data_IF_855023105969
#
_entry.id   IF_855023105969
#
_cell.length_a   1.000
_cell.length_b   1.000
_cell.length_c   1.000
_cell.angle_alpha   90.00
_cell.angle_beta   90.00
_cell.angle_gamma   90.00
#
_symmetry.space_group_name_H-M   'P 1'
#
loop_
_entity.id
_entity.type
_entity.pdbx_description
1 polymer ?
#
# COMPACT_ATOMS: atom_id res chain seq x y z
N UNK A 1 23.67 -43.09 -6.25
CA UNK A 1 22.82 -42.22 -5.17
C UNK A 1 23.54 -40.89 -4.59
N UNK A 2 24.40 -40.71 -3.63
CA UNK A 2 24.91 -40.00 -2.87
C UNK A 2 25.17 -38.51 -4.11
N UNK A 3 25.73 -38.78 -4.73
CA UNK A 3 25.93 -37.59 -5.37
C UNK A 3 24.30 -36.94 -6.28
N UNK A 4 23.51 -37.43 -5.87
CA UNK A 4 22.37 -37.41 -7.13
C UNK A 4 21.42 -36.30 -5.69
N UNK A 5 21.76 -37.04 -4.51
CA UNK A 5 20.46 -36.43 -3.96
C UNK A 5 21.65 -35.00 -3.32
N UNK A 6 23.07 -35.27 -3.48
CA UNK A 6 23.77 -33.44 -2.94
C UNK A 6 23.37 -32.59 -4.15
N UNK A 7 23.36 -32.69 -5.51
CA UNK A 7 22.63 -32.16 -6.52
C UNK A 7 20.99 -31.52 -6.22
N UNK A 8 20.58 -32.21 -5.68
CA UNK A 8 19.24 -31.94 -5.45
C UNK A 8 18.89 -30.98 -4.56
N UNK A 9 20.08 -31.33 -3.01
CA UNK A 9 20.03 -30.46 -1.93
C UNK A 9 20.95 -29.05 -2.48
N UNK A 10 22.29 -28.93 -3.37
CA UNK A 10 22.54 -27.67 -3.72
C UNK A 10 21.31 -26.96 -4.53
N UNK A 11 20.87 -27.95 -5.66
CA UNK A 11 19.65 -26.77 -6.33
C UNK A 11 18.73 -26.25 -5.54
N UNK A 12 18.18 -27.22 -4.51
CA UNK A 12 17.00 -26.43 -3.32
C UNK A 12 18.02 -25.22 -2.81
N UNK A 13 19.26 -25.33 -2.27
CA UNK A 13 20.14 -24.61 -1.69
C UNK A 13 19.88 -23.15 -2.30
N UNK A 14 20.48 -23.38 -3.35
CA UNK A 14 20.76 -22.26 -4.41
C UNK A 14 19.25 -21.56 -4.58
N UNK A 15 18.48 -22.09 -4.78
CA UNK A 15 16.98 -21.59 -5.14
C UNK A 15 16.36 -20.89 -3.90
N UNK A 16 16.62 -21.54 -2.80
CA UNK A 16 15.45 -20.75 -1.66
C UNK A 16 16.96 -19.38 -1.56
N UNK A 17 18.13 -19.62 -1.30
CA UNK A 17 18.70 -18.27 -1.45
C UNK A 17 18.39 -17.15 -2.39
N UNK A 18 17.91 -17.81 -3.66
CA UNK A 18 17.73 -16.87 -4.62
C UNK A 18 16.71 -15.99 -4.17
N UNK A 19 15.56 -17.07 -4.32
CA UNK A 19 14.27 -16.48 -3.54
C UNK A 19 13.92 -15.38 -2.67
N UNK A 20 15.20 -15.71 -1.81
CA UNK A 20 15.16 -14.78 -0.50
C UNK A 20 15.80 -13.42 -0.87
N UNK A 21 16.62 -13.27 -2.03
CA UNK A 21 17.34 -12.10 -2.35
C UNK A 21 16.28 -11.66 -2.94
N UNK A 22 15.68 -12.22 -4.22
CA UNK A 22 14.66 -11.52 -4.46
C UNK A 22 13.71 -10.97 -4.03
N UNK A 23 13.13 -11.52 -2.93
CA UNK A 23 11.84 -11.18 -1.95
C UNK A 23 12.58 -9.64 -1.95
N UNK A 24 13.45 -9.75 -0.75
CA UNK A 24 14.28 -9.20 -0.54
C UNK A 24 14.54 -7.67 -0.82
N UNK A 25 14.87 -7.87 -1.64
CA UNK A 25 15.45 -6.66 -2.96
C UNK A 25 14.66 -6.15 -3.71
N UNK A 26 13.15 -6.79 -4.23
CA UNK A 26 12.61 -6.82 -5.29
C UNK A 26 11.05 -6.38 -4.71
N UNK A 27 10.78 -6.75 -3.70
CA UNK A 27 9.69 -6.91 -2.94
C UNK A 27 9.43 -5.63 -2.27
N UNK A 28 10.62 -6.33 -0.83
CA UNK A 28 10.38 -5.63 0.55
C UNK A 28 10.22 -4.35 0.28
N UNK A 29 11.53 -3.94 -0.19
CA UNK A 29 12.33 -2.43 -0.45
C UNK A 29 10.97 -1.68 -0.97
N UNK A 30 10.48 -2.08 -1.64
CA UNK A 30 9.52 -1.87 -2.79
C UNK A 30 8.11 -1.09 -2.63
N UNK A 31 7.61 -2.00 -1.35
CA UNK A 31 5.87 -2.25 -1.20
C UNK A 31 5.84 -1.62 0.80
N UNK A 32 6.93 -2.02 1.16
CA UNK A 32 7.21 -2.50 2.48
C UNK A 32 8.00 -1.15 3.14
N UNK A 33 7.58 -0.46 4.14
CA UNK A 33 7.96 0.84 4.61
C UNK A 33 8.85 0.34 5.52
N UNK A 34 10.45 0.85 5.33
CA UNK A 34 11.55 1.11 6.67
C UNK A 34 10.80 2.05 7.70
N UNK A 35 11.25 1.93 8.62
CA UNK A 35 11.32 2.41 9.96
C UNK A 35 10.94 4.32 9.77
N UNK A 36 11.64 4.88 9.01
CA UNK A 36 11.68 6.21 8.49
C UNK A 36 10.32 6.73 7.72
N UNK A 37 10.53 5.69 6.93
CA UNK A 37 9.52 5.58 5.61
C UNK A 37 8.01 5.49 6.69
N UNK A 38 7.48 4.58 7.66
CA UNK A 38 6.72 4.20 8.57
C UNK A 38 6.12 5.65 9.29
N UNK A 39 7.40 6.20 9.72
CA UNK A 39 7.22 7.49 10.52
C UNK A 39 6.85 8.59 9.63
N UNK A 40 6.93 8.70 8.48
CA UNK A 40 6.77 9.46 7.43
C UNK A 40 4.82 9.00 7.05
N UNK A 41 4.48 7.77 7.12
CA UNK A 41 3.65 7.45 6.67
C UNK A 41 2.29 7.48 7.75
N UNK A 42 3.26 7.78 9.57
CA UNK A 42 2.19 8.34 10.16
C UNK A 42 1.61 9.28 10.42
N UNK A 43 3.27 10.33 9.99
CA UNK A 43 2.59 11.64 9.66
C UNK A 43 1.66 12.13 8.64
N UNK A 44 1.56 11.57 7.46
CA UNK A 44 0.67 11.73 6.93
C UNK A 44 -1.26 11.23 7.26
N UNK A 45 -0.83 10.20 7.65
CA UNK A 45 -2.16 9.70 7.89
C UNK A 45 -2.74 10.98 9.42
N UNK A 46 -1.77 11.93 10.40
CA UNK A 46 -2.29 12.28 10.66
C UNK A 46 -2.65 13.77 10.09
N UNK A 47 -1.80 14.43 9.41
CA UNK A 47 -2.53 15.16 8.55
C UNK A 47 -3.75 15.32 7.69
N UNK A 48 -4.01 13.99 7.12
CA UNK A 48 -5.18 13.29 6.33
C UNK A 48 -6.01 13.94 7.14
N UNK A 49 -6.33 13.64 8.42
CA UNK A 49 -7.18 13.59 9.06
C UNK A 49 -7.33 15.23 9.50
N UNK A 50 -6.29 15.94 9.41
CA UNK A 50 -6.12 17.26 9.82
C UNK A 50 -6.81 18.09 8.43
N UNK A 51 -6.46 17.21 7.51
CA UNK A 51 -6.79 18.21 5.95
C UNK A 51 -8.55 18.57 5.69
N UNK A 52 -9.01 19.25 5.02
CA UNK A 52 -10.31 19.98 4.69
C UNK A 52 -10.87 18.68 3.74
N UNK A 53 -10.14 17.97 3.17
CA UNK A 53 -10.98 17.67 2.25
C UNK A 53 -11.80 16.15 3.42
N UNK A 54 -10.78 15.73 4.30
CA UNK A 54 -10.87 14.58 4.91
C UNK A 54 -12.61 14.91 5.78
N UNK A 55 -11.99 16.20 6.41
CA UNK A 55 -13.13 16.39 7.40
C UNK A 55 -14.17 16.60 6.98
N UNK A 56 -14.44 16.98 5.39
CA UNK A 56 -15.69 16.90 4.61
C UNK A 56 -16.00 15.93 4.56
N UNK A 57 -15.45 14.66 4.31
CA UNK A 57 -16.08 13.18 3.90
C UNK A 57 -16.66 12.58 5.75
N UNK A 58 -15.57 12.66 6.19
CA UNK A 58 -16.04 12.63 7.91
C UNK A 58 -17.35 12.60 8.54
N UNK A 59 -18.01 14.54 7.91
CA UNK A 59 -18.98 14.49 7.91
C UNK A 59 -20.46 14.31 7.38
N UNK A 60 -20.34 13.55 6.37
CA UNK A 60 -21.20 13.39 5.08
C UNK A 60 -20.96 11.18 5.12
N UNK A 61 -19.89 11.09 5.62
CA UNK A 61 -20.01 9.29 5.40
C UNK A 61 -19.04 8.98 6.69
N UNK A 62 -19.82 7.01 6.65
CA UNK A 62 -19.04 6.74 7.92
C UNK A 62 -17.41 5.95 7.30
N UNK A 63 -16.75 6.51 8.21
CA UNK A 63 -15.02 6.12 8.13
C UNK A 63 -15.28 4.97 8.08
N UNK A 64 -14.59 4.05 7.58
CA UNK A 64 -14.10 2.64 7.78
C UNK A 64 -13.01 2.17 8.23
N UNK A 65 -12.00 2.50 7.67
CA UNK A 65 -10.36 2.34 8.43
C UNK A 65 -9.45 3.85 7.18
N UNK A 66 -8.72 3.95 7.49
CA UNK A 66 -7.56 4.79 7.31
C UNK A 66 -6.36 3.80 6.85
N UNK A 67 -6.19 3.87 6.20
CA UNK A 67 -4.60 2.36 5.43
C UNK A 67 -3.68 3.64 4.77
N UNK A 68 -2.58 3.79 5.61
CA UNK A 68 -1.44 4.03 4.72
C UNK A 68 -0.73 2.87 3.96
N UNK A 69 -0.01 3.56 2.74
CA UNK A 69 0.43 2.67 1.68
C UNK A 69 1.39 3.01 1.12
N UNK A 70 3.06 2.23 0.72
CA UNK A 70 3.72 3.18 -0.53
C UNK A 70 3.80 2.26 -1.65
N UNK A 71 4.40 2.39 -2.80
CA UNK A 71 4.69 1.83 -3.95
C UNK A 71 5.41 2.87 -4.73
N UNK A 72 6.97 2.05 -4.58
CA UNK A 72 7.79 2.60 -5.18
C UNK A 72 7.77 2.54 -6.35
N UNK A 73 6.93 1.55 -7.12
CA UNK A 73 6.92 1.17 -8.50
C UNK A 73 6.23 2.01 -9.25
N UNK A 74 5.29 2.72 -8.58
CA UNK A 74 3.95 3.37 -9.50
C UNK A 74 4.91 4.62 -9.83
N UNK A 75 6.12 4.28 -9.81
CA UNK A 75 6.87 5.98 -10.30
C UNK A 75 6.67 7.24 -9.63
N UNK A 76 8.19 8.14 -9.32
CA UNK A 76 8.05 9.33 -8.92
C UNK A 76 9.37 9.58 -7.54
N UNK A 77 9.41 10.35 -7.63
CA UNK A 77 10.62 10.44 -6.51
C UNK A 77 9.73 11.15 -4.72
N UNK A 78 10.08 10.63 -3.85
CA UNK A 78 9.59 11.07 -2.38
C UNK A 78 9.17 12.68 -2.48
N UNK A 79 8.08 12.96 -2.43
CA UNK A 79 7.26 11.71 -1.85
C UNK A 79 6.02 10.95 -1.95
N UNK A 80 5.57 10.91 -3.47
CA UNK A 80 4.52 10.97 -4.32
C UNK A 80 4.49 9.33 -4.30
N UNK A 81 5.42 8.33 -3.90
CA UNK A 81 5.30 7.13 -3.63
C UNK A 81 4.57 6.66 -2.28
N UNK A 82 4.25 7.50 -1.85
CA UNK A 82 3.43 7.35 -0.54
C UNK A 82 2.05 7.86 -0.54
N UNK A 83 1.33 6.82 0.16
CA UNK A 83 -0.23 7.33 0.23
C UNK A 83 -1.65 7.30 1.24
N UNK A 84 -2.28 7.49 1.46
CA UNK A 84 -3.21 7.82 2.57
C UNK A 84 -4.63 7.20 1.71
N UNK A 85 -5.50 6.48 2.31
CA UNK A 85 -6.52 5.53 2.14
C UNK A 85 -7.31 5.84 2.64
N UNK A 86 -8.30 6.27 2.96
CA UNK A 86 -9.66 6.62 3.61
C UNK A 86 -10.72 5.68 3.36
N UNK A 87 -11.15 4.53 3.71
CA UNK A 87 -12.55 3.84 3.44
C UNK A 87 -13.33 4.13 3.82
N UNK A 88 -14.56 4.42 3.30
CA UNK A 88 -15.89 4.79 3.50
C UNK A 88 -16.73 3.27 2.89
N UNK A 89 -18.26 3.79 3.74
CA UNK A 89 -19.21 2.78 3.32
C UNK A 89 -19.32 2.90 1.68
N UNK A 90 -19.09 3.81 1.29
CA UNK A 90 -19.50 4.19 -0.61
C UNK A 90 -18.49 3.81 -1.63
N UNK A 91 -17.01 3.94 -0.64
CA UNK A 91 -15.70 4.05 -1.38
C UNK A 91 -14.68 4.41 -1.19
N UNK A 92 -13.06 4.47 -1.64
CA UNK A 92 -12.07 4.87 -0.81
C UNK A 92 -11.52 5.71 -1.64
N UNK A 93 -11.28 6.92 -0.40
CA UNK A 93 -10.45 8.62 -0.98
C UNK A 93 -9.17 8.19 -0.84
N UNK A 94 -8.46 8.55 -1.61
CA UNK A 94 -7.16 8.38 -1.85
C UNK A 94 -6.05 9.85 -1.63
N UNK A 95 -5.26 9.85 -0.29
CA UNK A 95 -4.68 11.05 -0.53
C UNK A 95 -3.00 11.00 -0.18
N UNK A 96 -2.70 12.08 -1.09
CA UNK A 96 -1.17 12.22 -0.93
C UNK A 96 -0.77 13.45 -1.25
N UNK A 97 0.42 14.30 -1.15
CA UNK A 97 1.30 15.27 -0.92
C UNK A 97 0.69 16.46 -2.26
N UNK A 98 0.25 17.13 -1.43
CA UNK A 98 0.60 18.20 -2.54
C UNK A 98 1.55 18.81 -3.18
N UNK A 99 2.70 18.47 -2.53
CA UNK A 99 3.90 19.25 -3.25
C UNK A 99 5.41 18.27 -2.79
N UNK A 100 6.43 18.73 -3.23
CA UNK A 100 7.72 17.61 -2.92
C UNK A 100 8.20 17.94 -1.69
N UNK A 101 7.40 19.03 -0.67
CA UNK A 101 8.30 18.91 0.55
C UNK A 101 7.17 18.27 1.77
N UNK A 102 5.96 17.38 1.37
CA UNK A 102 4.61 17.25 1.71
C UNK A 102 4.06 18.35 3.07
N UNK A 103 4.19 19.89 2.24
CA UNK A 103 3.68 20.71 3.17
C UNK A 103 2.58 20.59 3.27
N UNK A 104 1.47 19.93 2.88
CA UNK A 104 -0.61 19.44 3.04
C UNK A 104 -0.60 18.16 2.24
N UNK A 105 -1.37 17.81 2.87
CA UNK A 105 -2.02 16.56 2.27
C UNK A 105 -3.45 16.80 1.38
N UNK A 106 -3.80 16.59 0.15
CA UNK A 106 -5.06 16.87 -0.42
C UNK A 106 -5.34 15.42 -1.00
N UNK A 107 -7.19 15.58 -1.33
CA UNK A 107 -7.63 14.59 -2.13
C UNK A 107 -7.35 14.35 -3.43
N UNK A 108 -6.37 13.16 -4.07
CA UNK A 108 -5.93 13.58 -5.32
C UNK A 108 -6.92 12.38 -6.76
N UNK A 109 -7.60 11.35 -5.49
CA UNK A 109 -8.43 10.58 -6.05
C UNK A 109 -9.68 9.65 -5.51
N UNK A 110 -10.44 8.85 -6.24
CA UNK A 110 -11.58 8.69 -5.87
C UNK A 110 -11.77 6.70 -6.16
N UNK A 111 -11.85 5.79 -5.41
CA UNK A 111 -12.01 4.45 -5.99
C UNK A 111 -13.02 4.12 -5.37
N UNK A 112 -14.55 3.63 -6.40
CA UNK A 112 -15.44 3.07 -6.04
C UNK A 112 -15.10 2.02 -5.79
N UNK A 113 -15.44 1.19 -4.66
CA UNK A 113 -15.47 -0.48 -4.79
C UNK A 113 -16.95 -0.81 -4.78
N UNK A 114 -17.33 -0.82 -5.82
CA UNK A 114 -19.12 -1.80 -5.82
C UNK A 114 -19.23 -3.21 -5.43
N UNK A 115 -17.97 -3.77 -5.21
CA UNK A 115 -17.32 -5.15 -4.45
C UNK A 115 -17.66 -5.24 -3.07
N UNK A 116 -17.77 -4.62 -2.42
CA UNK A 116 -17.60 -4.78 -1.01
C UNK A 116 -19.32 -5.46 -0.64
N UNK A 117 -20.50 -4.64 -1.16
CA UNK A 117 -21.72 -5.14 -0.62
C UNK A 117 -22.45 -5.82 -1.92
N UNK A 118 -21.68 -6.58 -3.09
CA UNK A 118 -22.64 -6.83 -4.08
C UNK A 118 -22.57 -8.49 -3.61
N UNK A 119 -23.58 -8.62 -3.52
CA UNK A 119 -23.65 -10.38 -3.59
C UNK A 119 -22.86 -10.75 -4.97
N UNK A 120 -22.07 -11.95 -4.94
CA UNK A 120 -21.20 -12.47 -6.02
C UNK A 120 -22.50 -12.58 -7.32
N UNK A 121 -22.00 -12.02 -7.96
CA UNK A 121 -22.47 -11.58 -9.51
C UNK A 121 -22.29 -13.00 -10.07
N UNK A 122 -21.57 -13.82 -10.15
CA UNK A 122 -21.55 -15.45 -10.23
C UNK A 122 -21.88 -16.19 -9.38
N UNK A 123 -23.03 -16.96 -10.40
CA UNK A 123 -23.23 -17.64 -9.50
C UNK A 123 -21.97 -19.18 -9.31
N UNK A 124 -21.64 -18.91 -7.80
CA UNK A 124 -20.47 -20.06 -7.59
C UNK A 124 -21.29 -21.47 -7.32
N UNK A 125 -21.75 -21.67 -8.33
CA UNK A 125 -22.20 -23.45 -8.22
C UNK A 125 -21.00 -24.12 -8.17
#
# INVERSE_FOLDING_TARGET
>A
MKKKVVKILLVMSVGMNAYWLVKHYAFDRMYDPDEKEQIILNEMIQRTIESKDYQEIAKTKDIKSIESSMDKNKGGRYPYYFNVSVRTTEGTYLFGCSDEQCTDIEKYGEAYSIYQDEKPRLPLE
#
